data_IF_738126114677
#
_entry.id   IF_738126114677
#
_cell.length_a   1.000
_cell.length_b   1.000
_cell.length_c   1.000
_cell.angle_alpha   90.00
_cell.angle_beta   90.00
_cell.angle_gamma   90.00
#
_symmetry.space_group_name_H-M   'P 1'
#
loop_
_entity.id
_entity.type
_entity.pdbx_description
1 polymer ?
#
# COMPACT_ATOMS: atom_id res chain seq x y z
N UNK A 1 -17.69 2.20 12.35
CA UNK A 1 -17.44 2.26 13.97
C UNK A 1 -17.12 3.54 14.65
N UNK A 2 -18.11 3.83 15.77
CA UNK A 2 -18.21 5.38 16.42
C UNK A 2 -17.00 5.39 16.99
N UNK A 3 -16.29 6.85 17.22
CA UNK A 3 -14.83 7.21 17.80
C UNK A 3 -14.67 7.03 18.86
N UNK A 4 -15.64 6.52 19.68
CA UNK A 4 -16.00 6.29 21.38
C UNK A 4 -15.02 5.19 21.82
N UNK A 5 -14.79 4.17 20.34
CA UNK A 5 -14.12 2.80 21.05
C UNK A 5 -12.16 3.44 21.66
N UNK A 6 -12.01 4.47 22.04
CA UNK A 6 -10.71 4.60 22.05
C UNK A 6 -10.13 5.64 22.95
N UNK A 7 -9.79 5.06 24.19
CA UNK A 7 -9.16 5.57 25.13
C UNK A 7 -8.69 7.11 25.26
N UNK A 8 -7.59 6.96 24.49
CA UNK A 8 -6.76 8.51 24.42
C UNK A 8 -7.43 9.52 23.18
N UNK A 9 -7.17 10.59 23.64
CA UNK A 9 -7.74 11.75 22.53
C UNK A 9 -6.56 11.70 20.96
N UNK A 10 -6.04 11.72 21.46
CA UNK A 10 -5.21 11.62 19.71
C UNK A 10 -5.35 10.09 18.69
N UNK A 11 -5.85 8.97 19.61
CA UNK A 11 -6.14 8.39 18.70
C UNK A 11 -7.73 7.97 18.29
N UNK A 12 -8.49 8.66 19.45
CA UNK A 12 -10.06 9.08 18.73
C UNK A 12 -10.13 10.17 17.44
N UNK A 13 -9.19 11.52 17.45
CA UNK A 13 -8.78 12.37 16.71
C UNK A 13 -8.47 11.66 15.56
N UNK A 14 -7.28 10.60 15.31
CA UNK A 14 -6.88 9.76 14.27
C UNK A 14 -7.49 8.83 13.66
N UNK A 15 -8.51 8.22 14.29
CA UNK A 15 -9.94 6.87 13.67
C UNK A 15 -10.61 7.79 12.87
N UNK A 16 -11.36 9.11 13.75
CA UNK A 16 -12.46 10.17 13.13
C UNK A 16 -11.30 10.52 11.60
N UNK A 17 -10.53 10.57 11.33
CA UNK A 17 -9.58 11.29 9.78
C UNK A 17 -9.60 10.14 9.13
N UNK A 18 -9.78 9.22 9.67
CA UNK A 18 -9.20 7.51 8.80
C UNK A 18 -10.76 7.12 8.36
N UNK A 19 -11.95 7.56 9.26
CA UNK A 19 -13.11 7.03 8.79
C UNK A 19 -13.13 8.30 7.83
N UNK A 20 -13.25 9.50 7.70
CA UNK A 20 -13.19 10.70 7.07
C UNK A 20 -12.15 10.24 5.56
N UNK A 21 -11.56 9.17 5.38
CA UNK A 21 -10.82 8.88 4.01
C UNK A 21 -11.62 7.90 3.17
N UNK A 22 -12.80 7.11 3.92
CA UNK A 22 -13.64 6.24 3.22
C UNK A 22 -14.04 6.98 2.23
N UNK A 23 -14.21 6.22 0.64
CA UNK A 23 -14.40 6.87 -0.59
C UNK A 23 -12.96 7.44 -1.40
N UNK A 24 -11.94 7.84 -0.69
CA UNK A 24 -10.58 8.13 -0.97
C UNK A 24 -9.87 7.29 -1.28
N UNK A 25 -9.85 6.16 -0.40
CA UNK A 25 -8.87 5.17 -0.23
C UNK A 25 -9.66 3.39 -0.30
N UNK A 26 -9.39 2.67 -1.39
CA UNK A 26 -9.63 1.17 -1.45
C UNK A 26 -10.16 0.91 -0.21
N UNK A 27 -10.84 -0.06 0.19
CA UNK A 27 -11.76 -0.71 1.23
C UNK A 27 -10.79 -1.26 1.98
N UNK A 28 -9.71 -2.24 1.50
CA UNK A 28 -8.41 -2.72 1.92
C UNK A 28 -7.79 -1.72 2.35
N UNK A 29 -6.99 -0.60 1.91
CA UNK A 29 -6.16 0.51 2.60
C UNK A 29 -6.62 0.95 3.70
N UNK A 30 -8.14 0.99 3.79
CA UNK A 30 -8.64 1.61 5.17
C UNK A 30 -8.79 0.79 6.10
N UNK A 31 -8.88 -0.79 5.66
CA UNK A 31 -8.87 -1.61 7.45
C UNK A 31 -7.55 -1.83 7.13
N UNK A 32 -6.53 -1.21 6.63
CA UNK A 32 -5.16 -1.46 6.88
C UNK A 32 -4.33 0.09 7.64
N UNK A 33 -5.20 0.91 7.72
CA UNK A 33 -5.00 2.34 8.05
C UNK A 33 -6.18 2.32 9.56
N UNK A 34 -7.15 1.60 9.32
CA UNK A 34 -7.75 1.34 10.97
C UNK A 34 -7.29 0.32 11.59
N UNK A 35 -5.97 -0.59 11.50
CA UNK A 35 -4.94 -1.68 11.84
C UNK A 35 -4.18 -0.66 12.55
N UNK A 36 -3.25 0.46 12.05
CA UNK A 36 -2.45 1.27 12.29
C UNK A 36 -3.07 1.87 13.48
N UNK A 37 -4.40 2.59 13.47
CA UNK A 37 -5.10 3.59 14.36
C UNK A 37 -5.29 2.00 15.56
N UNK A 38 -5.69 1.08 15.45
CA UNK A 38 -5.51 0.12 16.57
C UNK A 38 -4.53 0.13 17.46
N UNK A 39 -2.94 -0.25 16.36
CA UNK A 39 -1.51 -0.23 17.28
C UNK A 39 -1.55 0.94 17.85
N UNK A 40 -2.29 2.28 17.60
CA UNK A 40 -1.61 3.29 18.39
C UNK A 40 -2.20 3.41 19.76
N UNK A 41 -3.49 2.69 19.55
CA UNK A 41 -4.78 3.02 20.94
C UNK A 41 -3.64 1.86 21.54
N UNK A 42 -3.33 0.76 21.89
CA UNK A 42 -2.51 -0.26 22.34
C UNK A 42 -0.87 0.92 23.08
N UNK A 43 -0.53 1.29 21.51
CA UNK A 43 0.78 2.03 22.20
C UNK A 43 0.70 3.29 23.04
N UNK A 44 -0.36 3.83 23.13
CA UNK A 44 -0.43 5.39 23.72
C UNK A 44 -0.62 4.77 25.13
N UNK A 45 0.50 5.69 26.45
CA UNK A 45 0.21 5.49 27.37
C UNK A 45 1.58 4.18 28.30
N UNK A 46 1.92 3.62 27.00
CA UNK A 46 3.20 2.86 26.94
C UNK A 46 4.46 3.47 27.23
N UNK A 47 5.11 3.35 28.03
CA UNK A 47 6.59 4.07 27.87
C UNK A 47 7.54 4.31 27.23
N UNK A 48 7.37 3.29 26.17
CA UNK A 48 7.98 3.72 24.82
C UNK A 48 7.61 5.28 24.12
N UNK A 49 6.41 5.59 24.76
CA UNK A 49 5.91 6.56 23.63
C UNK A 49 5.73 7.71 25.06
N UNK A 50 6.38 9.10 24.43
CA UNK A 50 5.76 10.44 25.24
C UNK A 50 4.33 9.95 25.76
N UNK A 51 4.40 10.78 27.05
CA UNK A 51 3.04 10.88 27.49
C UNK A 51 1.85 12.12 26.97
N UNK A 52 3.09 12.82 26.03
CA UNK A 52 1.70 13.63 25.32
C UNK A 52 1.77 13.58 24.06
N UNK A 53 1.72 11.99 23.75
CA UNK A 53 1.13 11.27 22.51
C UNK A 53 -0.22 11.10 22.72
N UNK A 54 -0.80 11.25 23.54
CA UNK A 54 -2.03 10.81 24.26
C UNK A 54 -3.12 12.11 24.10
N UNK A 55 -2.16 13.33 23.74
CA UNK A 55 -3.34 14.91 23.82
C UNK A 55 -3.73 15.44 22.36
N UNK A 56 -2.81 15.30 21.72
CA UNK A 56 -3.60 15.40 20.20
C UNK A 56 -2.88 14.14 19.01
N UNK A 57 -3.47 14.45 17.71
CA UNK A 57 -2.96 13.06 16.82
C UNK A 57 -1.55 13.58 16.24
N UNK A 58 -1.23 15.45 16.36
CA UNK A 58 -0.03 15.39 15.73
C UNK A 58 0.83 15.08 15.88
N UNK A 59 1.21 14.81 18.09
CA UNK A 59 1.92 14.47 18.77
C UNK A 59 2.41 12.89 18.00
N UNK A 60 1.69 11.88 17.46
CA UNK A 60 1.73 10.62 17.68
C UNK A 60 2.81 10.44 16.26
N UNK A 61 2.80 11.73 15.55
CA UNK A 61 4.03 11.79 14.49
C UNK A 61 5.11 12.42 14.82
N UNK A 62 5.42 12.23 16.22
CA UNK A 62 6.70 13.57 16.00
C UNK A 62 7.45 11.61 16.46
N UNK A 63 9.23 12.51 16.00
CA UNK A 63 10.28 11.52 16.17
C UNK A 63 10.05 10.67 17.15
N UNK A 64 10.16 11.10 18.50
CA UNK A 64 10.19 10.14 19.64
C UNK A 64 8.74 9.29 19.54
N UNK A 65 7.68 9.67 19.26
CA UNK A 65 6.18 8.84 19.22
C UNK A 65 6.62 7.64 18.42
N UNK A 66 7.40 8.13 16.87
CA UNK A 66 7.46 7.04 15.99
C UNK A 66 8.62 6.20 16.43
N UNK A 67 9.47 6.81 16.69
CA UNK A 67 10.68 5.97 17.81
C UNK A 67 9.97 4.80 18.36
N UNK A 68 9.22 5.12 19.27
CA UNK A 68 8.50 3.89 20.29
C UNK A 68 7.80 3.30 19.80
N UNK A 69 6.66 4.41 19.02
CA UNK A 69 6.25 3.06 18.13
C UNK A 69 6.24 1.88 17.36
N UNK A 70 7.34 2.28 16.44
CA UNK A 70 8.33 1.02 15.64
C UNK A 70 9.04 0.30 16.45
N UNK A 71 9.42 0.28 17.60
CA UNK A 71 10.03 -0.83 18.56
C UNK A 71 8.90 -1.20 18.58
N UNK A 72 7.81 -1.25 19.09
CA UNK A 72 7.08 -1.88 19.91
C UNK A 72 5.83 -2.26 18.91
N UNK A 73 6.18 -2.27 17.78
CA UNK A 73 5.58 -2.91 16.73
C UNK A 73 6.39 -3.58 15.90
N UNK A 74 7.77 -3.70 15.84
CA UNK A 74 8.72 -4.68 15.63
C UNK A 74 8.60 -5.81 16.43
N UNK A 75 8.98 -5.42 17.66
CA UNK A 75 8.60 -6.18 19.07
C UNK A 75 7.10 -7.52 18.70
N UNK A 76 6.16 -6.70 17.87
CA UNK A 76 5.05 -7.69 18.21
C UNK A 76 4.50 -7.48 19.33
N UNK A 77 4.87 -6.23 19.91
CA UNK A 77 3.64 -5.72 21.04
C UNK A 77 2.35 -5.42 20.93
N UNK A 78 2.41 -4.64 19.86
CA UNK A 78 1.11 -3.90 19.28
C UNK A 78 0.22 -5.08 18.04
N UNK A 79 -0.03 -5.91 18.71
CA UNK A 79 -0.64 -7.50 18.25
C UNK A 79 -2.10 -7.21 19.02
N UNK A 80 -3.01 -7.13 17.80
CA UNK A 80 -4.55 -7.27 18.22
C UNK A 80 -4.61 -8.73 19.21
N UNK A 81 -4.35 -9.85 18.54
CA UNK A 81 -4.74 -11.25 19.51
C UNK A 81 -3.45 -10.76 20.50
N UNK A 82 -3.90 -11.50 21.64
CA UNK A 82 -3.17 -11.78 22.89
C UNK A 82 -2.21 -12.54 22.81
N UNK A 83 -2.71 -13.38 22.15
CA UNK A 83 -2.10 -15.12 21.76
C UNK A 83 -0.71 -14.56 21.52
N UNK A 84 -0.64 -13.62 20.28
CA UNK A 84 0.15 -13.38 18.88
C UNK A 84 1.19 -12.19 19.89
N UNK A 85 1.20 -11.57 21.15
CA UNK A 85 1.89 -10.60 21.48
C UNK A 85 3.35 -11.36 21.94
N UNK A 86 4.34 -10.01 21.56
CA UNK A 86 5.67 -10.52 21.85
C UNK A 86 5.72 -11.25 20.46
N UNK A 87 5.42 -11.54 18.97
CA UNK A 87 5.36 -12.03 18.03
C UNK A 87 5.85 -11.11 17.00
N UNK A 88 7.39 -11.19 16.53
CA UNK A 88 7.94 -10.10 15.96
C UNK A 88 7.13 -9.92 14.52
N UNK A 89 6.10 -8.53 13.59
CA UNK A 89 5.51 -8.40 12.72
C UNK A 89 6.76 -8.89 11.62
N UNK A 90 5.66 -9.74 10.43
CA UNK A 90 6.82 -10.28 9.71
C UNK A 90 7.07 -9.15 8.87
N UNK A 91 7.98 -8.54 7.78
CA UNK A 91 8.76 -7.68 7.23
C UNK A 91 7.97 -6.98 6.30
N UNK A 92 6.67 -7.89 5.41
CA UNK A 92 5.87 -7.50 4.96
C UNK A 92 4.91 -6.42 5.59
N UNK A 93 4.53 -6.86 6.83
CA UNK A 93 3.50 -6.02 7.25
C UNK A 93 4.52 -4.90 8.36
N UNK A 94 5.39 -4.91 8.58
CA UNK A 94 6.26 -3.87 8.98
C UNK A 94 5.88 -2.64 7.69
N UNK A 95 6.02 -3.37 6.53
CA UNK A 95 6.03 -2.06 5.09
C UNK A 95 4.64 -1.25 5.22
N UNK A 96 3.77 -2.71 4.92
CA UNK A 96 1.89 -1.83 5.52
C UNK A 96 1.94 -0.72 6.38
N UNK A 97 2.67 -0.93 7.73
CA UNK A 97 2.50 -0.34 8.65
C UNK A 97 3.29 1.32 8.07
N UNK A 98 4.54 0.99 7.79
CA UNK A 98 5.20 2.40 7.39
C UNK A 98 4.38 3.19 6.67
N UNK A 99 4.21 2.47 5.42
CA UNK A 99 3.05 2.85 4.30
C UNK A 99 1.78 3.91 4.84
N UNK A 100 1.23 2.83 5.51
CA UNK A 100 -0.02 3.43 6.47
C UNK A 100 0.48 5.15 7.17
N UNK A 101 1.46 4.68 8.35
CA UNK A 101 2.14 5.88 8.79
C UNK A 101 2.61 6.79 8.16
N UNK A 102 2.75 6.62 6.76
CA UNK A 102 3.13 8.24 5.64
C UNK A 102 1.96 8.55 5.05
N UNK A 103 0.78 7.70 4.85
CA UNK A 103 -0.22 8.40 4.66
C UNK A 103 -0.94 9.59 5.41
N UNK A 104 -0.97 8.57 6.86
CA UNK A 104 -1.32 9.19 8.33
C UNK A 104 -0.66 10.51 8.40
N UNK A 105 0.15 10.58 8.36
CA UNK A 105 1.09 11.75 8.27
C UNK A 105 0.73 12.86 7.96
N UNK A 106 0.63 12.25 6.54
CA UNK A 106 0.35 13.45 5.42
C UNK A 106 -1.37 13.89 5.52
N UNK A 107 -1.54 13.26 5.94
CA UNK A 107 -3.31 13.96 6.33
C UNK A 107 -3.37 14.74 7.85
N UNK A 108 -2.91 14.04 8.56
CA UNK A 108 -2.82 14.88 10.29
C UNK A 108 -1.82 16.50 10.21
N UNK A 109 -0.54 16.32 9.58
CA UNK A 109 0.29 17.25 9.92
C UNK A 109 0.00 18.21 8.21
N UNK A 110 0.49 19.76 8.78
CA UNK A 110 0.64 20.60 7.71
C UNK A 110 1.30 19.74 6.85
N UNK A 111 1.14 20.38 4.91
CA UNK A 111 1.65 19.84 3.86
C UNK A 111 3.03 20.23 4.15
N UNK A 112 3.63 20.81 4.72
CA UNK A 112 5.05 21.65 5.05
C UNK A 112 5.81 20.70 5.82
N UNK A 113 5.67 20.15 6.38
CA UNK A 113 5.84 19.45 7.33
C UNK A 113 6.33 17.84 7.00
N UNK A 114 7.85 17.84 7.22
CA UNK A 114 8.72 16.93 7.39
C UNK A 114 8.43 15.96 8.24
N UNK A 115 8.13 14.35 7.76
CA UNK A 115 8.01 13.32 8.71
C UNK A 115 9.19 12.37 8.50
N UNK A 116 10.36 12.64 9.69
CA UNK A 116 11.47 10.69 9.31
C UNK A 116 10.56 9.78 9.58
N UNK A 117 10.10 8.77 8.69
CA UNK A 117 9.46 7.54 8.69
C UNK A 117 10.61 6.66 9.08
N UNK A 118 10.50 5.04 9.87
CA UNK A 118 11.14 4.38 10.14
C UNK A 118 12.03 3.63 8.76
N UNK A 119 12.72 3.34 8.98
CA UNK A 119 13.68 2.63 7.81
C UNK A 119 13.40 1.24 7.80
N UNK A 120 13.13 0.30 6.14
CA UNK A 120 12.70 -0.74 6.51
C UNK A 120 13.72 -1.42 5.45
N UNK A 121 13.74 -2.53 5.56
CA UNK A 121 14.98 -2.98 4.82
C UNK A 121 13.92 -3.24 3.36
N UNK A 122 14.51 -2.75 2.25
CA UNK A 122 14.36 -3.15 0.80
C UNK A 122 14.25 -4.56 0.62
N UNK A 123 13.18 -5.06 0.01
CA UNK A 123 13.26 -6.44 -0.37
C UNK A 123 13.87 -6.47 -1.22
N UNK A 124 14.93 -7.17 -1.98
CA UNK A 124 15.57 -8.20 -3.02
C UNK A 124 14.59 -8.42 -3.58
N UNK A 125 14.42 -7.66 -5.23
CA UNK A 125 13.12 -7.57 -5.76
C UNK A 125 13.54 -9.42 -6.80
N UNK A 126 12.06 -9.55 -6.60
CA UNK A 126 12.18 -11.14 -6.72
C UNK A 126 12.71 -11.50 -8.42
N UNK A 127 13.40 -12.06 -8.80
CA UNK A 127 13.91 -12.54 -10.46
C UNK A 127 12.30 -12.30 -11.61
N UNK A 128 12.64 -11.84 -12.62
CA UNK A 128 11.51 -11.37 -13.51
C UNK A 128 10.97 -12.82 -13.96
N UNK A 129 9.82 -13.02 -14.57
CA UNK A 129 9.11 -14.20 -15.02
C UNK A 129 10.05 -14.78 -16.06
N UNK A 130 10.47 -15.41 -15.89
CA UNK A 130 10.81 -16.73 -16.48
C UNK A 130 10.48 -16.59 -18.15
N UNK A 131 11.26 -16.87 -19.70
CA UNK A 131 10.59 -16.06 -20.72
C UNK A 131 9.51 -17.35 -21.34
N UNK A 132 9.53 -18.47 -20.71
CA UNK A 132 8.60 -19.88 -21.13
C UNK A 132 7.21 -19.48 -20.10
N UNK A 133 7.18 -18.56 -19.22
CA UNK A 133 6.20 -17.92 -18.59
C UNK A 133 5.50 -16.91 -19.28
N UNK A 134 6.24 -16.02 -19.95
CA UNK A 134 6.01 -14.70 -20.26
C UNK A 134 5.16 -15.47 -22.05
N UNK A 135 5.82 -16.52 -22.54
CA UNK A 135 5.53 -17.19 -24.02
C UNK A 135 4.39 -17.57 -23.59
N UNK A 136 3.90 -18.18 -22.29
CA UNK A 136 2.84 -18.92 -21.82
C UNK A 136 1.09 -17.55 -21.99
N UNK A 137 2.03 -16.55 -21.28
CA UNK A 137 1.03 -15.26 -21.30
C UNK A 137 0.92 -14.70 -22.17
N UNK A 138 1.16 -14.56 -23.32
CA UNK A 138 1.90 -14.48 -24.52
C UNK A 138 0.80 -15.06 -25.60
N UNK A 139 0.54 -16.20 -25.66
CA UNK A 139 -0.68 -16.97 -26.07
C UNK A 139 -1.88 -16.82 -25.81
N UNK A 140 -1.97 -16.92 -24.52
CA UNK A 140 -2.85 -16.36 -23.49
C UNK A 140 -4.08 -15.47 -23.87
N UNK A 141 -2.99 -14.37 -24.23
CA UNK A 141 -3.76 -13.15 -24.62
C UNK A 141 -4.02 -12.95 -26.21
N UNK A 142 -3.51 -13.42 -26.91
CA UNK A 142 -3.50 -13.84 -28.18
C UNK A 142 -5.11 -14.54 -28.28
N UNK A 143 -5.41 -15.66 -27.59
CA UNK A 143 -6.38 -16.37 -27.55
C UNK A 143 -7.69 -15.67 -26.81
N UNK A 144 -7.28 -14.64 -25.60
CA UNK A 144 -8.06 -13.84 -24.80
C UNK A 144 -8.55 -12.71 -26.12
N UNK A 145 -7.46 -11.74 -27.20
CA UNK A 145 -7.90 -11.18 -28.19
C UNK A 145 -9.00 -11.81 -29.47
N UNK A 146 -8.24 -13.02 -29.64
CA UNK A 146 -9.14 -13.41 -30.79
C UNK A 146 -11.01 -13.76 -30.46
N UNK A 147 -10.71 -14.44 -28.84
CA UNK A 147 -12.29 -14.72 -28.40
C UNK A 147 -12.90 -13.60 -28.94
N UNK A 148 -14.12 -13.65 -28.59
CA UNK A 148 -15.71 -12.97 -28.48
C UNK A 148 -15.97 -12.45 -27.20
N UNK A 149 -17.00 -11.88 -26.81
CA UNK A 149 -17.26 -10.78 -25.54
C UNK A 149 -16.98 -11.73 -24.62
N UNK A 150 -15.66 -11.03 -23.72
CA UNK A 150 -14.89 -11.79 -22.73
C UNK A 150 -15.94 -11.56 -21.65
N UNK A 151 -16.73 -12.71 -21.39
CA UNK A 151 -18.09 -12.95 -20.33
C UNK A 151 -16.64 -13.41 -19.08
N UNK A 152 -16.93 -12.50 -17.69
CA UNK A 152 -15.93 -13.60 -16.70
C UNK A 152 -17.45 -13.05 -16.01
N UNK A 153 -17.74 -13.81 -15.22
CA UNK A 153 -18.54 -14.42 -13.83
C UNK A 153 -19.80 -13.55 -14.51
N UNK A 154 -19.98 -13.42 -15.90
CA UNK A 154 -21.96 -12.72 -15.80
C UNK A 154 -20.95 -11.27 -16.51
N UNK A 155 -20.48 -11.04 -15.95
CA UNK A 155 -19.71 -9.52 -16.68
C UNK A 155 -19.16 -9.66 -18.02
N UNK A 156 -19.83 -8.99 -19.14
CA UNK A 156 -18.95 -8.84 -19.99
C UNK A 156 -18.23 -7.41 -20.19
N UNK A 157 -16.62 -7.85 -20.18
CA UNK A 157 -15.80 -6.71 -20.44
C UNK A 157 -16.11 -6.12 -21.35
N UNK A 158 -16.00 -4.27 -21.20
CA UNK A 158 -16.45 -3.71 -21.87
C UNK A 158 -15.49 -3.36 -22.99
N UNK A 159 -15.80 -3.10 -24.39
CA UNK A 159 -14.69 -2.57 -25.07
C UNK A 159 -13.14 -1.88 -24.60
N UNK A 160 -13.56 -0.90 -23.05
CA UNK A 160 -12.55 -0.07 -23.14
C UNK A 160 -11.61 -0.99 -21.89
N UNK A 161 -12.37 -1.73 -21.36
CA UNK A 161 -11.71 -2.55 -20.22
C UNK A 161 -10.76 -3.24 -21.01
N UNK A 162 -11.25 -4.32 -21.85
CA UNK A 162 -10.37 -5.20 -22.98
C UNK A 162 -8.81 -3.73 -23.39
N UNK A 163 -9.20 -3.08 -24.22
CA UNK A 163 -8.36 -2.29 -24.66
C UNK A 163 -7.70 -1.94 -23.33
N UNK A 164 -7.83 -1.45 -22.39
CA UNK A 164 -6.90 -0.98 -20.66
C UNK A 164 -6.08 -2.35 -20.51
N UNK A 165 -7.05 -3.64 -20.63
CA UNK A 165 -6.06 -4.80 -20.15
C UNK A 165 -5.15 -5.41 -21.29
N UNK A 166 -5.51 -5.18 -22.36
CA UNK A 166 -4.51 -5.51 -23.41
C UNK A 166 -3.06 -4.36 -23.44
N UNK A 167 -3.80 -3.09 -22.99
CA UNK A 167 -2.45 -2.02 -23.22
C UNK A 167 -1.48 -2.64 -21.65
N UNK A 168 -2.11 -2.72 -20.64
CA UNK A 168 -1.07 -2.86 -19.60
C UNK A 168 -0.20 -4.40 -19.52
N UNK A 169 -0.53 -4.93 -20.55
CA UNK A 169 -0.44 -6.40 -20.51
C UNK A 169 0.74 -6.45 -21.47
N UNK A 170 0.74 -5.64 -22.85
CA UNK A 170 2.04 -5.21 -23.61
C UNK A 170 2.90 -4.83 -23.01
N UNK A 171 2.57 -3.88 -22.28
CA UNK A 171 3.82 -3.08 -20.86
C UNK A 171 4.54 -3.59 -20.71
N UNK A 172 3.41 -4.98 -19.78
CA UNK A 172 4.67 -5.57 -19.10
C UNK A 172 5.10 -6.74 -19.91
N UNK A 173 5.09 -7.32 -20.96
CA UNK A 173 5.22 -8.43 -21.82
C UNK A 173 6.78 -7.24 -22.55
N UNK A 174 6.93 -6.04 -22.81
CA UNK A 174 7.31 -5.08 -23.50
C UNK A 174 8.63 -4.44 -22.62
N UNK A 175 8.17 -4.29 -21.44
CA UNK A 175 9.23 -3.70 -20.26
C UNK A 175 9.90 -4.76 -19.28
N UNK A 176 9.04 -6.06 -19.55
CA UNK A 176 9.05 -6.87 -18.27
C UNK A 176 8.82 -6.34 -16.95
N UNK A 177 8.19 -5.59 -16.53
CA UNK A 177 8.22 -4.67 -15.75
C UNK A 177 7.45 -5.78 -14.62
N UNK A 178 7.41 -5.46 -13.35
CA UNK A 178 7.47 -6.33 -12.15
C UNK A 178 5.88 -5.55 -11.49
N UNK A 179 5.33 -6.18 -11.36
CA UNK A 179 3.89 -5.47 -11.03
C UNK A 179 4.08 -4.41 -9.95
N UNK A 180 4.85 -3.90 -8.63
CA UNK A 180 5.19 -2.81 -8.82
C UNK A 180 6.06 -1.43 -9.16
N UNK A 181 6.64 -2.39 -10.58
CA UNK A 181 7.53 -0.98 -10.92
C UNK A 181 6.09 -0.74 -11.80
N UNK A 182 5.20 -1.43 -12.34
CA UNK A 182 4.08 -0.86 -13.36
C UNK A 182 3.12 -0.15 -12.23
N UNK A 183 2.81 -0.37 -11.16
CA UNK A 183 2.50 0.18 -10.60
C UNK A 183 2.61 1.69 -9.85
N UNK A 184 3.81 1.99 -10.30
CA UNK A 184 4.59 3.44 -9.73
C UNK A 184 4.72 4.12 -11.38
N UNK A 185 4.87 3.28 -12.48
CA UNK A 185 4.88 4.54 -13.13
C UNK A 185 3.65 5.41 -13.37
N UNK A 186 3.87 6.57 -14.49
CA UNK A 186 3.13 7.62 -14.32
C UNK A 186 3.46 7.91 -16.13
N UNK A 187 2.24 8.68 -16.55
CA UNK A 187 1.99 8.93 -18.04
C UNK A 187 3.02 10.20 -18.15
N UNK A 188 3.86 10.59 -17.50
CA UNK A 188 4.55 11.23 -18.04
C UNK A 188 6.14 10.93 -17.64
N UNK A 189 6.22 9.29 -17.33
CA UNK A 189 7.46 8.78 -17.75
C UNK A 189 7.53 8.18 -18.55
N UNK A 190 6.52 8.21 -20.05
CA UNK A 190 6.71 7.95 -21.46
C UNK A 190 7.19 9.42 -22.13
N UNK A 191 8.29 9.20 -22.29
CA UNK A 191 9.14 10.22 -23.20
C UNK A 191 8.01 10.62 -24.25
N UNK A 192 8.08 11.84 -24.63
CA UNK A 192 7.25 12.05 -25.77
C UNK A 192 8.24 11.48 -27.01
N UNK A 193 7.69 10.83 -27.95
CA UNK A 193 8.62 10.68 -29.51
C UNK A 193 8.92 9.95 -29.51
N UNK A 194 9.10 8.72 -28.90
CA UNK A 194 9.61 7.29 -29.30
C UNK A 194 8.62 6.53 -30.14
N UNK A 195 8.95 6.22 -31.09
CA UNK A 195 8.42 5.65 -31.92
C UNK A 195 8.89 3.66 -31.89
N UNK A 196 8.35 3.02 -31.17
CA UNK A 196 8.96 1.87 -31.18
C UNK A 196 9.30 1.02 -32.33
N UNK A 197 10.18 1.14 -33.37
CA UNK A 197 10.82 0.03 -34.00
C UNK A 197 10.07 -1.39 -34.20
N UNK A 198 9.07 -1.45 -34.68
CA UNK A 198 8.64 -3.09 -34.93
C UNK A 198 9.85 -3.85 -36.47
N UNK A 199 10.91 -4.26 -35.63
CA UNK A 199 11.56 -5.19 -36.66
C UNK A 199 10.55 -6.49 -37.37
N UNK A 200 10.36 -6.63 -38.51
CA UNK A 200 9.59 -7.66 -39.03
C UNK A 200 10.41 -8.91 -39.18
N UNK A 201 10.51 -9.80 -38.26
CA UNK A 201 11.15 -11.28 -38.31
C UNK A 201 10.81 -11.56 -39.80
N UNK A 202 12.02 -11.46 -40.74
CA UNK A 202 11.94 -12.42 -41.68
C UNK A 202 11.59 -13.79 -41.59
#
# INVERSE_FOLDING_TARGET
>A
MSGDQYAARSVRQLAAMVDGMAGRVSVERLRQLRMVVGMFDRAVGRPELPVASARSVGRLFTRPALAGFWKLAGDGELRYREEDVGRPLPLASLRIVRDCLGILAREVLPPETVVVLPSVPQQEQKATVSGRSLLALYRGLVDLASAGPLERDGTALTFEDRTRLLAMVSIVLYAGARSGELATQRVTDLAPGEWGRVARCS
#
